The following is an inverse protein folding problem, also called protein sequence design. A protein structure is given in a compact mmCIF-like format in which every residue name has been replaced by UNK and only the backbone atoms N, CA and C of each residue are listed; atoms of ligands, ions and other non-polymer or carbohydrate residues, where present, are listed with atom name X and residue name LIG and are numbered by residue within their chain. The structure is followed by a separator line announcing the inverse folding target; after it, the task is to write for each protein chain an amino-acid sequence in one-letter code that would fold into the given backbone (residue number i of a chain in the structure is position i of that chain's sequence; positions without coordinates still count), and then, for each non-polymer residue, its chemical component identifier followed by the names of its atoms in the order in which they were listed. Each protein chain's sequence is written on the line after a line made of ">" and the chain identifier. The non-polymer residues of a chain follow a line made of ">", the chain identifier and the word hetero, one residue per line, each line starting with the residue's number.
data_IF_152620785017
#
_entry.id   IF_152620785017
#
_cell.length_a   1.000
_cell.length_b   1.000
_cell.length_c   1.000
_cell.angle_alpha   90.00
_cell.angle_beta   90.00
_cell.angle_gamma   90.00
#
_symmetry.space_group_name_H-M   'P 1'
#
loop_
_entity.id
_entity.type
_entity.pdbx_description
1 polymer ?
#
# COMPACT_ATOMS: atom_id res chain seq x y z
N UNK A 1 3.91 -15.92 -20.07
CA UNK A 1 4.05 -17.00 -19.11
C UNK A 1 3.66 -18.43 -19.63
N UNK A 2 2.21 -18.56 -20.29
CA UNK A 2 2.27 -19.18 -20.70
C UNK A 2 3.34 -20.83 -21.65
N UNK A 3 4.08 -20.02 -22.33
CA UNK A 3 5.36 -20.64 -23.60
C UNK A 3 6.25 -20.67 -22.05
N UNK A 4 6.69 -19.97 -21.22
CA UNK A 4 7.96 -20.59 -20.48
C UNK A 4 7.31 -21.74 -19.44
N UNK A 5 5.99 -21.96 -19.23
CA UNK A 5 5.88 -22.86 -18.49
C UNK A 5 5.48 -24.36 -19.63
N UNK A 6 5.14 -24.17 -20.55
CA UNK A 6 4.97 -25.34 -21.74
C UNK A 6 6.70 -25.46 -21.51
N UNK A 7 7.39 -24.67 -22.14
CA UNK A 7 8.89 -24.50 -22.13
C UNK A 7 9.57 -26.08 -21.43
N UNK A 8 9.12 -25.46 -20.05
CA UNK A 8 9.38 -26.07 -18.40
C UNK A 8 8.96 -27.80 -18.74
N UNK A 9 7.72 -27.48 -18.59
CA UNK A 9 7.09 -29.17 -18.29
C UNK A 9 7.05 -29.86 -19.77
N UNK A 10 7.23 -29.09 -21.28
CA UNK A 10 8.09 -30.11 -22.38
C UNK A 10 8.85 -30.49 -21.59
N UNK A 11 9.78 -30.23 -21.28
CA UNK A 11 11.48 -30.67 -20.55
C UNK A 11 11.11 -31.65 -19.50
N UNK A 12 10.68 -31.22 -18.64
CA UNK A 12 10.90 -32.08 -17.45
C UNK A 12 9.54 -33.10 -16.85
N UNK A 13 8.62 -33.06 -17.32
CA UNK A 13 7.36 -33.91 -17.62
C UNK A 13 7.50 -35.43 -17.59
N UNK A 14 7.18 -35.87 -16.43
CA UNK A 14 6.79 -37.56 -17.07
C UNK A 14 5.72 -38.02 -16.79
N UNK A 15 5.41 -38.84 -17.45
CA UNK A 15 3.86 -40.13 -17.64
C UNK A 15 2.73 -40.06 -16.04
N UNK A 16 3.49 -39.49 -14.51
CA UNK A 16 2.93 -39.13 -13.70
C UNK A 16 2.90 -38.25 -12.93
N UNK A 17 3.56 -37.17 -13.41
CA UNK A 17 4.32 -35.54 -12.91
C UNK A 17 4.02 -34.50 -13.79
N UNK A 18 3.07 -33.68 -13.29
CA UNK A 18 3.80 -31.99 -14.49
C UNK A 18 4.54 -31.46 -13.26
N UNK A 19 5.59 -30.55 -13.29
CA UNK A 19 6.59 -29.73 -12.83
C UNK A 19 5.98 -28.54 -12.06
N UNK A 20 5.32 -27.82 -13.33
CA UNK A 20 4.23 -26.75 -12.78
C UNK A 20 3.04 -26.84 -13.37
N UNK A 21 2.27 -26.97 -12.56
CA UNK A 21 0.63 -26.26 -12.33
C UNK A 21 0.05 -24.80 -12.21
N UNK A 22 0.14 -24.58 -13.45
CA UNK A 22 -0.32 -22.98 -14.02
C UNK A 22 -2.19 -22.86 -14.11
N UNK A 23 -2.44 -22.26 -12.78
CA UNK A 23 -3.41 -21.94 -12.36
C UNK A 23 -4.29 -20.58 -13.48
N UNK A 24 -4.99 -20.95 -14.20
CA UNK A 24 -5.46 -19.23 -14.67
C UNK A 24 -6.90 -19.31 -14.06
N UNK A 25 -7.19 -17.98 -13.28
CA UNK A 25 -8.52 -18.17 -12.53
C UNK A 25 -8.28 -17.86 -11.56
N UNK A 26 -9.60 -17.79 -10.77
CA UNK A 26 -9.65 -17.04 -9.56
C UNK A 26 -9.71 -18.48 -8.30
N UNK A 27 -9.23 -18.47 -7.52
CA UNK A 27 -9.13 -19.68 -6.34
C UNK A 27 -10.19 -19.30 -4.95
N UNK A 28 -11.06 -19.80 -4.46
CA UNK A 28 -11.61 -19.44 -3.11
C UNK A 28 -10.26 -19.49 -2.19
N UNK A 29 -10.78 -18.50 -1.21
CA UNK A 29 -10.07 -18.44 -0.10
C UNK A 29 -9.39 -19.16 0.66
N UNK A 30 -10.81 -19.95 1.41
CA UNK A 30 -10.70 -21.64 1.86
C UNK A 30 -9.82 -22.58 1.15
N UNK A 31 -10.03 -22.75 -0.22
CA UNK A 31 -8.88 -23.51 -0.79
C UNK A 31 -7.27 -22.90 -1.20
N UNK A 32 -7.18 -21.63 -1.51
CA UNK A 32 -6.26 -21.00 -1.14
C UNK A 32 -5.36 -21.18 -0.13
N UNK A 33 -6.08 -20.72 1.53
CA UNK A 33 -5.88 -21.21 2.30
C UNK A 33 -4.99 -22.46 2.63
N UNK A 34 -5.99 -23.86 2.29
CA UNK A 34 -5.63 -25.14 1.78
C UNK A 34 -4.21 -25.31 1.22
N UNK A 35 -4.18 -24.60 -0.06
CA UNK A 35 -2.80 -24.81 -0.56
C UNK A 35 -1.54 -24.05 0.52
N UNK A 36 -1.82 -23.49 1.05
CA UNK A 36 -0.78 -22.50 1.68
C UNK A 36 -0.85 -23.39 2.68
N UNK A 37 -1.57 -23.97 3.70
CA UNK A 37 -1.20 -24.70 4.45
C UNK A 37 -0.33 -26.28 4.06
N UNK A 38 -0.36 -26.89 3.00
CA UNK A 38 0.12 -27.76 2.37
C UNK A 38 1.25 -27.85 1.41
N UNK A 39 1.72 -26.65 1.85
CA UNK A 39 2.75 -26.09 0.78
C UNK A 39 3.90 -25.94 0.94
N UNK A 40 5.59 -26.98 1.04
CA UNK A 40 6.21 -26.94 1.79
C UNK A 40 7.18 -25.68 1.84
N UNK A 41 6.51 -24.82 0.40
CA UNK A 41 7.46 -23.65 0.51
C UNK A 41 6.70 -22.23 -0.37
N UNK A 42 6.78 -21.25 -0.34
CA UNK A 42 5.71 -20.20 -0.72
C UNK A 42 6.71 -19.17 -0.71
N UNK A 43 6.63 -18.94 -2.94
CA UNK A 43 8.11 -17.94 -3.21
C UNK A 43 6.99 -17.11 -3.42
N UNK A 44 7.37 -16.01 -3.72
CA UNK A 44 6.73 -14.44 -3.34
C UNK A 44 7.73 -13.73 -4.06
N UNK A 45 8.18 -13.78 -5.20
CA UNK A 45 9.35 -12.49 -5.83
C UNK A 45 8.67 -11.28 -6.68
N UNK A 46 7.87 -10.45 -6.07
CA UNK A 46 7.45 -9.34 -6.85
C UNK A 46 8.90 -8.81 -7.16
N UNK A 47 8.87 -7.95 -8.41
CA UNK A 47 9.64 -6.94 -8.70
C UNK A 47 9.78 -5.56 -7.82
N UNK A 48 9.01 -5.48 -7.55
CA UNK A 48 8.23 -4.34 -6.60
C UNK A 48 6.65 -4.01 -5.94
N UNK A 49 6.79 -4.34 -4.49
CA UNK A 49 5.56 -4.28 -3.64
C UNK A 49 5.26 -3.76 -2.73
N UNK A 50 3.99 -2.73 -2.02
CA UNK A 50 4.58 -2.07 -1.62
C UNK A 50 4.40 -2.60 0.08
N UNK A 51 3.56 -4.04 -0.04
CA UNK A 51 3.34 -4.89 0.82
C UNK A 51 2.77 -6.33 0.44
N UNK A 52 3.61 -7.25 0.27
CA UNK A 52 2.88 -8.54 -0.07
C UNK A 52 1.71 -9.05 1.34
N UNK A 53 0.52 -9.04 1.03
CA UNK A 53 -0.27 -10.03 1.48
C UNK A 53 -0.58 -11.56 1.59
N UNK A 54 -0.32 -12.33 0.63
CA UNK A 54 0.07 -13.37 0.01
C UNK A 54 1.26 -13.86 0.76
N UNK A 55 2.14 -13.29 1.22
CA UNK A 55 3.47 -13.54 1.94
C UNK A 55 2.57 -14.00 3.71
N UNK A 56 1.88 -12.58 4.43
CA UNK A 56 1.63 -12.68 5.22
C UNK A 56 0.42 -13.90 5.40
N UNK A 57 -0.34 -14.26 4.19
CA UNK A 57 -1.43 -15.20 4.53
C UNK A 57 -0.79 -16.49 4.43
N UNK A 58 -0.15 -16.57 4.06
CA UNK A 58 0.97 -18.11 3.69
C UNK A 58 1.47 -18.24 5.41
N UNK A 59 2.17 -17.64 5.84
CA UNK A 59 2.61 -17.36 7.42
C UNK A 59 1.72 -17.56 8.29
N UNK A 60 0.44 -17.20 7.97
CA UNK A 60 -0.58 -16.59 8.93
C UNK A 60 -1.46 -18.43 9.08
N UNK A 61 -1.90 -19.36 7.85
CA UNK A 61 -1.79 -20.51 7.37
C UNK A 61 -0.99 -22.03 8.04
N UNK A 62 0.61 -21.59 7.93
CA UNK A 62 1.61 -22.70 8.45
C UNK A 62 1.15 -22.55 10.16
N UNK A 63 0.42 -23.68 10.24
CA UNK A 63 -0.33 -24.01 11.89
C UNK A 63 0.51 -25.18 11.95
N UNK A 64 0.54 -26.53 11.27
CA UNK A 64 1.03 -27.61 11.17
C UNK A 64 2.71 -27.37 11.23
N UNK A 65 3.24 -29.09 11.35
CA UNK A 65 4.70 -29.42 11.83
C UNK A 65 4.49 -30.27 10.43
N UNK A 66 5.92 -30.54 10.00
CA UNK A 66 6.92 -29.28 9.28
C UNK A 66 6.26 -28.03 9.10
N UNK A 67 6.31 -27.07 9.53
CA UNK A 67 6.25 -25.72 9.42
C UNK A 67 6.70 -25.74 7.56
N UNK A 68 6.00 -24.91 6.82
CA UNK A 68 6.51 -24.42 5.40
C UNK A 68 7.61 -23.10 4.84
N UNK A 69 8.96 -22.75 4.51
CA UNK A 69 9.42 -22.32 4.48
C UNK A 69 8.95 -20.81 3.52
N UNK A 70 8.77 -19.71 3.78
CA UNK A 70 8.65 -18.18 2.90
C UNK A 70 10.18 -17.69 2.52
N UNK A 71 9.66 -17.96 1.40
CA UNK A 71 10.74 -17.53 0.20
C UNK A 71 10.07 -16.02 -0.28
N UNK A 72 11.28 -14.32 -0.13
CA UNK A 72 10.19 -13.39 -0.14
C UNK A 72 11.34 -12.36 -0.84
N UNK A 73 11.05 -11.38 -1.93
CA UNK A 73 11.56 -10.68 -2.63
C UNK A 73 11.93 -9.02 -1.54
N UNK A 74 13.38 -9.03 -1.36
CA UNK A 74 13.94 -7.82 -1.03
C UNK A 74 12.95 -6.59 -1.41
N UNK A 75 12.26 -6.61 -2.41
CA UNK A 75 11.48 -5.35 -3.08
C UNK A 75 10.18 -5.29 -2.91
N UNK A 76 9.43 -6.37 -1.43
CA UNK A 76 8.49 -6.31 -1.47
C UNK A 76 8.40 -5.79 0.57
N UNK A 77 7.55 -5.17 0.66
CA UNK A 77 7.73 -5.00 2.23
C UNK A 77 7.30 -5.69 3.21
N UNK A 78 6.92 -6.83 2.70
CA UNK A 78 6.56 -7.91 3.77
C UNK A 78 8.75 -8.10 4.28
N UNK A 79 8.77 -8.33 3.00
CA UNK A 79 10.77 -8.84 2.93
C UNK A 79 11.28 -8.00 4.14
N UNK A 80 11.21 -6.51 4.23
CA UNK A 80 11.23 -5.71 5.11
C UNK A 80 11.14 -6.28 6.52
N UNK A 81 9.78 -6.80 6.90
CA UNK A 81 9.30 -6.95 8.27
C UNK A 81 9.46 -8.52 8.33
N UNK A 82 9.73 -9.65 7.41
CA UNK A 82 9.93 -10.58 7.74
C UNK A 82 11.17 -11.50 7.58
N UNK A 83 11.96 -10.60 8.09
CA UNK A 83 13.72 -11.23 8.55
C UNK A 83 14.03 -12.79 8.71
N UNK A 84 12.99 -13.27 9.36
CA UNK A 84 13.00 -14.75 9.24
C UNK A 84 12.55 -15.68 8.22
N UNK A 85 12.48 -15.01 6.88
CA UNK A 85 11.85 -15.51 5.34
C UNK A 85 13.24 -15.74 4.89
N UNK A 86 13.47 -16.43 3.91
CA UNK A 86 14.92 -16.49 2.91
C UNK A 86 14.52 -14.81 2.05
N UNK A 87 15.43 -14.44 1.89
CA UNK A 87 15.33 -13.26 0.76
C UNK A 87 15.77 -13.75 -0.43
N UNK A 88 15.32 -13.66 -1.47
CA UNK A 88 15.40 -14.45 -2.87
C UNK A 88 15.49 -13.12 -4.19
N UNK A 89 16.55 -12.47 -4.56
CA UNK A 89 16.20 -11.40 -5.86
C UNK A 89 15.77 -12.05 -7.04
N UNK A 90 14.83 -11.05 -7.18
CA UNK A 90 14.40 -12.22 -8.49
C UNK A 90 14.64 -11.55 -10.01
N UNK A 91 15.91 -10.57 -9.82
CA UNK A 91 16.62 -10.40 -11.07
C UNK A 91 17.49 -11.26 -11.00
N UNK A 92 17.92 -12.36 -10.30
CA UNK A 92 19.10 -12.94 -10.17
C UNK A 92 19.04 -14.38 -10.11
N UNK A 93 18.89 -15.24 -11.32
CA UNK A 93 17.88 -16.67 -11.48
C UNK A 93 19.08 -17.46 -10.83
N UNK A 94 20.46 -17.54 -10.86
CA UNK A 94 21.18 -18.71 -9.90
C UNK A 94 20.99 -18.63 -8.81
N UNK A 95 20.94 -17.76 -7.94
CA UNK A 95 21.09 -17.25 -6.76
C UNK A 95 19.24 -17.77 -5.86
N UNK A 96 18.21 -17.83 -7.06
CA UNK A 96 16.88 -18.11 -6.87
C UNK A 96 16.85 -19.64 -6.81
N UNK A 97 17.22 -20.15 -7.33
CA UNK A 97 17.94 -21.60 -7.77
C UNK A 97 18.09 -22.60 -6.27
N UNK A 98 19.33 -21.79 -5.92
CA UNK A 98 20.32 -21.97 -4.48
C UNK A 98 19.01 -21.87 -3.45
N UNK A 99 17.98 -20.52 -3.28
CA UNK A 99 17.61 -20.21 -2.33
C UNK A 99 16.04 -21.53 -1.96
N UNK A 100 15.95 -21.74 -3.48
CA UNK A 100 14.64 -22.35 -3.44
C UNK A 100 15.14 -23.66 -3.22
N UNK A 101 16.35 -24.35 -3.41
CA UNK A 101 16.79 -25.83 -3.04
C UNK A 101 17.23 -25.83 -1.58
N UNK A 102 18.18 -24.57 -0.93
CA UNK A 102 17.63 -24.59 0.37
C UNK A 102 16.37 -24.36 1.05
N UNK A 103 15.18 -23.90 0.86
CA UNK A 103 14.36 -23.81 1.60
C UNK A 103 13.66 -25.51 1.29
N UNK A 104 13.76 -26.33 0.42
CA UNK A 104 13.40 -27.60 0.49
C UNK A 104 14.09 -28.60 1.10
N UNK A 105 15.43 -28.09 1.20
CA UNK A 105 16.05 -28.78 2.04
C UNK A 105 16.65 -28.09 3.94
N UNK A 106 15.91 -27.69 4.24
CA UNK A 106 16.10 -26.45 4.94
C UNK A 106 15.90 -28.10 6.23
N UNK A 107 16.32 -27.81 7.50
CA UNK A 107 16.10 -29.08 8.48
C UNK A 107 15.04 -28.70 9.30
N UNK A 108 13.79 -29.51 9.96
CA UNK A 108 12.61 -29.35 10.77
C UNK A 108 12.90 -28.26 11.50
N UNK A 109 14.02 -28.24 12.58
CA UNK A 109 14.07 -27.40 13.41
C UNK A 109 13.99 -25.62 12.83
N UNK A 110 15.04 -25.91 12.34
CA UNK A 110 15.32 -24.17 12.02
C UNK A 110 13.63 -23.87 10.72
N UNK A 111 13.03 -24.55 10.09
CA UNK A 111 11.91 -24.74 9.90
C UNK A 111 10.97 -23.89 10.76
N UNK A 112 10.98 -24.84 11.89
CA UNK A 112 9.67 -24.17 13.12
C UNK A 112 10.19 -22.95 13.85
N UNK A 113 11.25 -22.99 13.83
CA UNK A 113 12.04 -21.56 14.59
C UNK A 113 11.63 -20.65 13.84
N UNK A 114 11.95 -20.26 12.44
CA UNK A 114 11.53 -19.31 11.60
C UNK A 114 9.96 -18.92 11.03
N UNK A 115 9.41 -19.51 11.25
CA UNK A 115 8.02 -19.77 11.27
C UNK A 115 7.65 -18.99 12.27
N UNK A 116 7.61 -20.05 13.65
CA UNK A 116 7.20 -19.39 14.54
C UNK A 116 7.43 -18.13 15.31
N UNK A 117 8.54 -17.43 14.78
CA UNK A 117 8.66 -16.40 14.75
C UNK A 117 8.45 -15.05 13.93
N UNK A 118 7.61 -15.49 12.75
CA UNK A 118 7.06 -14.80 11.74
C UNK A 118 5.93 -14.44 12.03
N UNK A 119 4.92 -16.13 12.47
CA UNK A 119 3.73 -16.06 13.13
C UNK A 119 3.53 -15.14 14.19
N UNK A 120 4.35 -15.16 15.34
CA UNK A 120 3.97 -14.40 16.67
C UNK A 120 4.17 -13.19 16.32
N UNK A 121 5.09 -12.48 15.10
CA UNK A 121 5.12 -10.82 14.67
C UNK A 121 3.68 -10.45 14.06
N UNK A 122 3.67 -11.77 12.75
CA UNK A 122 2.19 -11.17 12.07
C UNK A 122 1.21 -10.96 13.15
N UNK A 123 0.94 -11.94 14.28
CA UNK A 123 0.05 -11.94 15.14
C UNK A 123 -0.42 -10.64 15.89
N UNK A 124 0.92 -10.21 15.89
CA UNK A 124 1.30 -8.90 16.97
C UNK A 124 0.77 -7.08 15.88
N UNK A 125 1.27 -7.73 14.61
CA UNK A 125 1.06 -6.89 13.69
C UNK A 125 0.02 -6.32 12.95
N UNK A 126 -1.02 -6.53 12.89
CA UNK A 126 -2.30 -7.13 13.09
C UNK A 126 -3.00 -6.31 12.12
N UNK A 127 -4.37 -6.12 11.23
CA UNK A 127 -4.62 -4.92 10.39
C UNK A 127 -4.81 -3.88 11.70
N UNK A 128 -5.33 -4.50 12.61
CA UNK A 128 -6.13 -3.37 13.87
C UNK A 128 -4.44 -2.58 14.32
N UNK A 129 -3.55 -3.18 14.54
CA UNK A 129 -2.03 -2.48 14.95
C UNK A 129 -2.12 -1.62 14.16
N UNK A 130 -2.30 -1.62 13.08
CA UNK A 130 -1.91 -0.97 11.91
C UNK A 130 -2.29 0.60 11.90
N UNK A 131 -3.71 0.03 11.95
CA UNK A 131 -4.82 1.17 12.34
C UNK A 131 -5.20 2.14 13.45
N UNK A 132 -4.59 1.30 14.70
CA UNK A 132 -4.43 2.19 15.43
C UNK A 132 -3.05 2.98 15.67
N UNK A 133 -1.93 2.72 14.95
CA UNK A 133 -0.65 3.06 14.63
C UNK A 133 -0.99 4.39 13.42
N UNK A 134 -1.67 4.09 12.53
CA UNK A 134 -1.76 4.84 11.56
C UNK A 134 -2.65 6.23 12.25
N UNK A 135 -3.98 6.06 12.73
CA UNK A 135 -4.59 6.96 13.33
C UNK A 135 -3.81 8.23 14.84
N UNK A 136 -3.02 7.07 15.75
CA UNK A 136 -2.09 7.41 16.48
C UNK A 136 -0.82 8.60 15.68
N UNK A 137 -0.32 8.15 14.95
CA UNK A 137 0.37 8.92 13.83
C UNK A 137 -0.62 9.83 13.64
N UNK A 138 -1.44 10.41 13.10
CA UNK A 138 -2.36 11.03 12.60
C UNK A 138 -2.50 12.32 14.08
N UNK A 139 -3.01 11.28 14.94
CA UNK A 139 -3.23 12.23 15.76
C UNK A 139 -2.17 13.22 16.34
N UNK A 140 -0.64 12.41 16.20
CA UNK A 140 0.42 13.08 16.74
C UNK A 140 1.42 13.71 15.78
N UNK A 141 0.54 13.98 14.90
CA UNK A 141 0.42 15.34 13.83
C UNK A 141 -0.32 16.13 14.21
N UNK A 142 -0.95 16.21 15.24
CA UNK A 142 -1.58 17.52 15.89
C UNK A 142 -0.54 17.44 17.07
N UNK A 143 -0.16 16.50 18.02
CA UNK A 143 1.19 16.66 18.73
C UNK A 143 2.11 17.07 18.50
N UNK A 144 2.63 17.16 17.63
CA UNK A 144 3.75 18.27 16.89
C UNK A 144 3.44 19.90 17.13
N UNK A 145 3.67 20.58 18.12
CA UNK A 145 3.92 22.28 18.45
C UNK A 145 3.41 23.19 17.28
N UNK A 146 2.61 23.19 16.80
CA UNK A 146 1.62 23.90 16.02
C UNK A 146 -0.14 24.15 16.65
N UNK A 147 0.09 24.76 17.94
CA UNK A 147 -1.02 24.66 18.31
C UNK A 147 -1.94 24.93 17.67
N UNK A 148 -3.29 24.18 17.47
CA UNK A 148 -4.23 24.04 16.56
C UNK A 148 -4.20 25.92 15.82
N UNK A 149 -3.90 25.92 15.07
CA UNK A 149 -3.90 27.04 13.96
C UNK A 149 -5.58 26.69 13.44
N UNK A 150 -6.35 27.03 14.24
CA UNK A 150 -7.77 27.58 13.60
C UNK A 150 -7.42 28.47 12.98
N UNK A 151 -7.57 28.37 11.57
CA UNK A 151 -7.29 29.63 10.65
C UNK A 151 -8.02 30.32 11.39
N UNK A 152 -7.82 31.81 11.73
CA UNK A 152 -9.02 32.81 12.28
C UNK A 152 -9.28 33.02 10.29
N UNK A 153 -10.64 33.32 10.19
CA UNK A 153 -11.12 33.64 9.14
C UNK A 153 -10.46 34.97 8.79
N UNK A 154 -9.59 35.12 7.71
CA UNK A 154 -9.18 36.36 7.04
C UNK A 154 -10.04 37.27 7.40
N UNK A 155 -9.81 38.70 8.11
CA UNK A 155 -10.65 39.71 8.25
C UNK A 155 -10.24 40.61 7.26
N UNK A 156 -11.03 41.93 7.72
CA UNK A 156 -10.82 43.28 5.96
C UNK A 156 -9.00 44.13 6.53
N UNK A 157 -8.68 43.70 8.13
CA UNK A 157 -7.90 44.27 8.34
C UNK A 157 -6.65 43.93 7.99
N UNK A 158 -6.54 42.35 7.63
CA UNK A 158 -5.53 41.31 7.30
C UNK A 158 -5.46 41.74 5.57
N UNK A 159 -6.44 42.28 4.96
CA UNK A 159 -6.13 42.31 3.46
C UNK A 159 -5.52 43.28 3.23
N UNK A 160 -5.67 44.62 4.68
CA UNK A 160 -4.74 45.99 4.49
C UNK A 160 -3.44 45.45 4.53
N UNK A 161 -2.69 44.76 5.19
CA UNK A 161 -1.38 43.78 6.08
C UNK A 161 -0.88 43.20 4.45
N UNK A 162 -2.03 42.57 3.83
CA UNK A 162 -1.36 41.52 3.00
C UNK A 162 -0.78 42.28 1.26
N UNK A 163 -2.34 43.62 1.19
CA UNK A 163 -1.79 44.38 0.30
C UNK A 163 -0.46 45.27 0.06
N UNK A 164 0.27 45.41 0.95
CA UNK A 164 1.86 46.09 1.20
C UNK A 164 2.79 44.92 0.77
N UNK A 165 2.69 44.10 0.62
CA UNK A 165 3.37 42.94 -0.29
C UNK A 165 2.90 42.68 -1.57
N UNK A 166 1.80 42.75 -1.59
CA UNK A 166 1.23 42.21 -3.12
C UNK A 166 1.37 43.69 -4.04
N UNK A 167 2.29 45.06 -3.63
CA UNK A 167 2.10 45.66 -4.56
C UNK A 167 1.53 45.92 -5.64
N UNK A 168 1.75 47.16 -6.34
CA UNK A 168 1.21 47.60 -7.73
C UNK A 168 1.51 46.54 -9.06
N UNK A 169 2.83 46.09 -8.85
CA UNK A 169 3.39 45.60 -10.45
C UNK A 169 3.16 43.79 -9.93
N UNK A 170 2.66 43.35 -9.06
CA UNK A 170 2.37 42.13 -9.37
C UNK A 170 1.41 41.34 -10.00
N UNK A 171 1.43 40.06 -10.60
CA UNK A 171 0.00 39.46 -10.49
C UNK A 171 -0.41 38.73 -9.75
N UNK A 172 -1.51 38.95 -9.32
CA UNK A 172 -2.15 38.06 -7.88
C UNK A 172 -3.15 36.96 -8.08
N UNK A 173 -2.72 35.74 -8.36
CA UNK A 173 -3.62 34.32 -8.42
C UNK A 173 -4.07 33.84 -7.58
N UNK A 174 -6.00 33.96 -7.50
CA UNK A 174 -6.39 33.88 -6.26
C UNK A 174 -7.09 32.12 -6.79
N UNK A 175 -6.54 31.57 -5.98
CA UNK A 175 -6.90 30.37 -5.62
C UNK A 175 -8.28 30.02 -5.02
N UNK A 176 -9.43 29.70 -5.54
CA UNK A 176 -10.19 29.46 -4.58
C UNK A 176 -11.02 27.88 -4.80
N UNK A 177 -10.98 27.26 -3.41
CA UNK A 177 -12.22 26.28 -3.56
C UNK A 177 -13.40 26.05 -3.66
N UNK A 178 -13.70 25.19 -4.31
CA UNK A 178 -15.34 25.67 -4.94
C UNK A 178 -16.42 25.49 -3.43
N UNK A 179 -16.01 24.17 -2.98
CA UNK A 179 -16.63 23.24 -1.49
C UNK A 179 -16.03 24.34 -0.34
N UNK A 180 -17.33 24.77 0.31
CA UNK A 180 -17.09 25.95 1.68
C UNK A 180 -16.35 27.05 1.40
N UNK A 181 -16.11 27.35 0.38
CA UNK A 181 -15.30 28.80 -0.11
C UNK A 181 -16.62 29.62 -0.96
N UNK A 182 -16.85 28.93 -2.44
CA UNK A 182 -17.61 29.73 -3.15
C UNK A 182 -18.94 28.88 -2.76
N UNK A 183 -19.21 27.78 -2.64
CA UNK A 183 -20.12 26.97 -2.51
C UNK A 183 -20.51 26.14 -0.88
N UNK A 184 -21.68 27.03 0.30
CA UNK A 184 -21.80 26.67 1.12
C UNK A 184 -21.23 25.33 1.24
N UNK A 185 -20.30 24.44 2.69
CA UNK A 185 -20.72 23.11 2.68
C UNK A 185 -21.72 22.28 2.81
N UNK A 186 -22.02 21.51 1.99
CA UNK A 186 -23.18 20.48 1.89
C UNK A 186 -22.74 18.85 2.46
N UNK A 187 -23.68 18.11 2.81
CA UNK A 187 -23.34 17.08 3.51
C UNK A 187 -22.94 16.11 2.17
N UNK A 188 -23.66 16.25 0.84
CA UNK A 188 -23.09 15.78 -0.84
C UNK A 188 -22.82 16.21 -1.28
N UNK A 189 -21.60 16.36 -2.24
CA UNK A 189 -21.52 17.16 -3.68
C UNK A 189 -22.45 17.61 -4.32
N UNK A 190 -23.24 17.08 -4.77
CA UNK A 190 -24.10 17.21 -6.02
C UNK A 190 -25.12 18.67 -5.03
N UNK A 191 -25.39 18.73 -3.95
CA UNK A 191 -25.96 19.70 -3.10
C UNK A 191 -24.99 20.97 -3.00
N UNK A 192 -23.70 21.02 -3.13
CA UNK A 192 -23.23 22.14 -3.08
C UNK A 192 -23.43 23.31 -3.99
N UNK A 193 -24.37 24.24 -4.37
CA UNK A 193 -24.74 25.11 -5.29
C UNK A 193 -24.37 26.21 -4.97
N UNK A 194 -23.54 26.60 -5.97
CA UNK A 194 -23.36 28.58 -5.87
C UNK A 194 -24.26 29.65 -5.74
N UNK A 195 -24.29 30.14 -4.77
CA UNK A 195 -25.63 31.06 -3.95
C UNK A 195 -25.04 32.26 -5.12
N UNK A 196 -26.37 32.58 -5.82
CA UNK A 196 -26.70 33.83 -6.60
C UNK A 196 -25.70 34.81 -6.27
N UNK A 197 -25.26 35.43 -4.81
CA UNK A 197 -24.63 36.80 -4.31
C UNK A 197 -23.10 36.11 -5.41
N UNK A 198 -22.68 34.98 -4.27
CA UNK A 198 -21.33 35.17 -5.33
C UNK A 198 -21.00 34.45 -6.54
N UNK A 199 -21.73 34.14 -7.45
CA UNK A 199 -21.54 34.17 -8.70
C UNK A 199 -21.94 35.69 -9.33
N UNK A 200 -22.55 36.64 -8.50
CA UNK A 200 -22.63 37.91 -9.08
C UNK A 200 -21.30 38.36 -9.14
N UNK A 201 -20.74 38.20 -8.09
CA UNK A 201 -19.43 38.87 -7.67
C UNK A 201 -18.28 38.15 -8.19
N UNK A 202 -18.58 36.81 -8.76
CA UNK A 202 -17.60 36.04 -9.30
C UNK A 202 -17.94 36.89 -11.45
N UNK A 203 -18.86 36.93 -11.28
CA UNK A 203 -18.93 37.79 -13.02
C UNK A 203 -18.66 39.26 -13.32
N UNK A 204 -18.68 39.87 -11.99
CA UNK A 204 -18.14 41.27 -11.71
C UNK A 204 -16.92 41.08 -12.15
N UNK A 205 -16.22 40.10 -11.03
CA UNK A 205 -14.71 40.31 -10.96
C UNK A 205 -14.20 39.92 -12.41
N UNK A 206 -14.90 38.84 -13.21
CA UNK A 206 -14.74 38.45 -14.71
C UNK A 206 -14.92 39.75 -15.99
N UNK A 207 -15.05 40.40 -15.53
CA UNK A 207 -15.51 41.51 -16.37
C UNK A 207 -14.46 43.02 -16.39
N UNK A 208 -13.77 43.13 -15.32
CA UNK A 208 -12.11 43.71 -14.85
C UNK A 208 -11.25 43.65 -15.86
N UNK A 209 -10.80 43.97 -16.56
CA UNK A 209 -9.66 44.68 -17.61
C UNK A 209 -8.49 43.64 -17.18
N UNK A 210 -7.90 43.69 -15.89
CA UNK A 210 -7.27 43.39 -14.99
C UNK A 210 -7.26 41.77 -14.30
N UNK A 211 -8.13 41.59 -14.47
CA UNK A 211 -8.51 39.97 -14.14
C UNK A 211 -8.37 38.96 -15.41
N UNK A 212 -7.66 38.07 -15.42
CA UNK A 212 -7.66 37.06 -16.24
C UNK A 212 -8.23 35.38 -15.77
#
# INVERSE_FOLDING_TARGET
>A
MDQLVGRINGRFTTANWSPIRYIYGCIGQEELAGFYRDSSVCLVTPLRDGMNLVAKEFVACQINEPAGVLIVSPFAGAGETMHEALLCNPYEIESAAEVIHRALTMPEDERSLRMGRMRRREMQQDVNSWMRQFLKAMDSLEEDEIGTTTMQPVTVDDFDYLLNYVGYNHKLALLLDYDGTLAPIAPHPDLATLPPETKNVLQRLSNHSDVY
#
